data_IF_074872301155
#
_entry.id   IF_074872301155
#
_cell.length_a   1.000
_cell.length_b   1.000
_cell.length_c   1.000
_cell.angle_alpha   90.00
_cell.angle_beta   90.00
_cell.angle_gamma   90.00
#
_symmetry.space_group_name_H-M   'P 1'
#
loop_
_entity.id
_entity.type
_entity.pdbx_description
1 polymer ?
#
# COMPACT_ATOMS: atom_id res chain seq x y z
N UNK A 1 35.58 -8.51 78.02
CA UNK A 1 33.96 -9.35 77.60
C UNK A 1 33.72 -8.80 76.81
N UNK A 2 33.85 -8.31 75.33
CA UNK A 2 33.32 -9.54 74.35
C UNK A 2 31.94 -9.53 73.92
N UNK A 3 31.25 -8.66 72.88
CA UNK A 3 30.52 -8.96 72.59
C UNK A 3 30.20 -8.19 71.06
N UNK A 4 31.33 -9.03 69.72
CA UNK A 4 30.75 -8.09 68.15
C UNK A 4 29.65 -9.09 67.90
N UNK A 5 29.11 -8.56 66.87
CA UNK A 5 28.60 -9.12 65.41
C UNK A 5 27.86 -8.36 64.64
N UNK A 6 27.98 -7.38 64.11
CA UNK A 6 27.73 -7.21 62.58
C UNK A 6 26.92 -6.77 61.86
N UNK A 7 26.96 -5.46 61.49
CA UNK A 7 26.05 -5.03 59.92
C UNK A 7 26.81 -5.10 58.69
N UNK A 8 25.73 -6.28 58.42
CA UNK A 8 26.30 -6.30 57.18
C UNK A 8 25.62 -5.58 55.81
N UNK A 9 26.59 -5.04 55.32
CA UNK A 9 26.77 -3.79 54.14
C UNK A 9 27.03 -4.74 52.85
N UNK A 10 25.59 -5.03 52.74
CA UNK A 10 25.32 -5.51 51.04
C UNK A 10 25.14 -4.35 49.84
N UNK A 11 26.25 -4.29 49.43
CA UNK A 11 26.85 -3.71 47.81
C UNK A 11 25.97 -4.91 47.24
N UNK A 12 24.70 -3.67 46.66
CA UNK A 12 24.46 -4.12 45.43
C UNK A 12 25.23 -3.81 44.44
N UNK A 13 25.79 -4.60 43.87
CA UNK A 13 26.39 -4.31 42.34
C UNK A 13 25.29 -4.01 41.14
N UNK A 14 25.06 -2.75 40.75
CA UNK A 14 23.92 -2.62 40.15
C UNK A 14 24.44 -3.42 38.34
N UNK A 15 24.55 -4.78 38.55
CA UNK A 15 25.33 -4.99 36.77
C UNK A 15 23.58 -4.38 35.72
N UNK A 16 24.34 -3.10 35.58
CA UNK A 16 24.52 -1.80 34.05
C UNK A 16 24.08 -3.46 32.70
N UNK A 17 23.58 -4.38 32.81
CA UNK A 17 23.31 -4.75 31.59
C UNK A 17 22.91 -3.68 30.78
N UNK A 18 24.21 -3.35 29.90
CA UNK A 18 23.97 -2.19 28.37
C UNK A 18 23.17 -3.04 27.76
N UNK A 19 22.11 -3.57 27.66
CA UNK A 19 21.41 -3.25 26.31
C UNK A 19 21.60 -2.49 25.69
N UNK A 20 22.16 -2.42 24.52
CA UNK A 20 21.95 -1.42 23.56
C UNK A 20 20.56 -1.23 23.27
N UNK A 21 20.22 -0.09 23.57
CA UNK A 21 18.72 0.49 23.33
C UNK A 21 18.52 0.38 21.73
N UNK A 22 18.04 -1.13 21.62
CA UNK A 22 17.54 -1.00 19.57
C UNK A 22 16.34 -0.04 19.42
N UNK A 23 17.29 0.59 18.71
CA UNK A 23 16.58 1.99 17.80
C UNK A 23 15.66 1.80 17.03
N UNK A 24 14.31 2.19 17.33
CA UNK A 24 13.10 1.64 15.71
C UNK A 24 12.45 3.28 15.75
N UNK A 25 11.64 3.30 14.99
CA UNK A 25 10.59 4.10 15.23
C UNK A 25 9.43 3.46 14.23
N UNK A 26 8.51 3.59 15.65
CA UNK A 26 7.04 3.03 15.07
C UNK A 26 6.33 3.68 14.13
N UNK A 27 5.56 2.48 13.47
CA UNK A 27 4.64 3.32 12.50
C UNK A 27 3.37 3.21 12.74
N UNK A 28 2.56 3.38 13.66
CA UNK A 28 1.20 3.05 13.69
C UNK A 28 0.21 3.57 13.01
N UNK A 29 -0.90 2.37 12.95
CA UNK A 29 -1.85 2.57 12.05
C UNK A 29 -2.84 3.54 12.90
N UNK A 30 -3.36 4.49 11.57
CA UNK A 30 -4.69 4.90 12.27
C UNK A 30 -5.76 4.66 11.14
N UNK A 31 -7.46 4.85 11.07
CA UNK A 31 -8.05 4.31 10.39
C UNK A 31 -7.47 3.90 8.93
N UNK A 32 -7.25 5.57 8.54
CA UNK A 32 -6.67 5.60 7.10
C UNK A 32 -5.78 4.21 6.59
N UNK A 33 -4.64 4.67 7.09
CA UNK A 33 -3.71 3.64 6.78
C UNK A 33 -3.98 2.17 7.15
N UNK A 34 -4.98 1.62 8.12
CA UNK A 34 -5.53 0.61 8.15
C UNK A 34 -6.38 0.12 7.10
N UNK A 35 -7.37 1.41 6.51
CA UNK A 35 -8.02 0.70 5.41
C UNK A 35 -7.00 0.70 4.09
N UNK A 36 -6.29 1.60 3.83
CA UNK A 36 -5.23 1.20 2.87
C UNK A 36 -4.27 -0.01 3.11
N UNK A 37 -3.74 -0.65 3.92
CA UNK A 37 -3.31 -2.11 4.47
C UNK A 37 -4.34 -2.82 4.29
N UNK A 38 -5.59 -2.99 4.40
CA UNK A 38 -6.45 -4.17 4.18
C UNK A 38 -6.53 -3.79 2.62
N UNK A 39 -6.31 -2.47 2.32
CA UNK A 39 -6.93 -2.71 0.48
C UNK A 39 -5.58 -3.82 0.00
N UNK A 40 -4.54 -3.40 0.46
CA UNK A 40 -3.03 -4.17 -0.31
C UNK A 40 -2.85 -5.52 0.29
N UNK A 41 -3.39 -5.99 1.11
CA UNK A 41 -3.79 -7.27 2.00
C UNK A 41 -4.74 -8.08 0.75
N UNK A 42 -5.39 -7.46 0.75
CA UNK A 42 -6.67 -8.10 -0.38
C UNK A 42 -6.03 -8.46 -1.56
N UNK A 43 -5.07 -7.01 -1.97
CA UNK A 43 -4.43 -7.12 -3.28
C UNK A 43 -3.37 -7.95 -3.52
N UNK A 44 -2.59 -8.34 -2.87
CA UNK A 44 -1.44 -9.15 -2.66
C UNK A 44 -2.31 -10.31 -2.95
N UNK A 45 -3.37 -11.37 -2.08
CA UNK A 45 -4.10 -12.33 -2.16
C UNK A 45 -4.76 -12.49 -3.48
N UNK A 46 -5.58 -11.49 -4.24
CA UNK A 46 -5.82 -11.75 -5.16
C UNK A 46 -5.25 -11.64 -6.28
N UNK A 47 -4.13 -11.43 -6.61
CA UNK A 47 -2.78 -11.84 -7.32
C UNK A 47 -2.67 -12.87 -7.70
N UNK A 48 -2.79 -14.12 -6.39
CA UNK A 48 -2.93 -15.83 -6.86
C UNK A 48 -3.90 -16.25 -7.61
N UNK A 49 -5.21 -15.48 -8.03
CA UNK A 49 -6.03 -15.88 -8.88
C UNK A 49 -6.67 -17.29 -8.31
N UNK A 50 -6.37 -17.95 -6.99
CA UNK A 50 -6.91 -18.83 -6.47
C UNK A 50 -8.32 -19.47 -6.57
N UNK A 51 -8.73 -20.88 -6.44
CA UNK A 51 -10.27 -21.14 -6.19
C UNK A 51 -10.92 -20.47 -4.79
N UNK A 52 -10.29 -20.87 -4.01
CA UNK A 52 -11.10 -20.04 -2.74
C UNK A 52 -10.48 -18.81 -1.70
N UNK A 53 -10.21 -18.32 -2.14
CA UNK A 53 -8.79 -16.64 -1.72
C UNK A 53 -10.31 -16.07 -0.83
N UNK A 54 -10.53 -16.03 0.25
CA UNK A 54 -11.35 -15.23 1.00
C UNK A 54 -10.62 -14.00 1.31
N UNK A 55 -11.49 -12.40 1.21
CA UNK A 55 -11.33 -11.17 1.52
C UNK A 55 -10.87 -10.97 3.20
N UNK A 56 -10.24 -10.13 3.43
CA UNK A 56 -10.12 -9.47 5.00
C UNK A 56 -10.44 -8.24 4.96
N UNK A 57 -11.37 -8.21 4.81
CA UNK A 57 -12.61 -7.40 5.69
C UNK A 57 -12.23 -6.30 6.88
N UNK A 58 -12.23 -7.19 7.97
CA UNK A 58 -12.00 -6.16 9.01
C UNK A 58 -10.93 -5.66 9.72
N UNK A 59 -10.18 -4.92 10.12
CA UNK A 59 -9.34 -3.87 10.79
C UNK A 59 -9.77 -4.21 12.17
N UNK A 60 -9.13 -5.46 12.80
CA UNK A 60 -9.08 -5.13 15.04
C UNK A 60 -7.80 -4.28 15.28
N UNK A 61 -8.55 -3.33 15.98
CA UNK A 61 -7.27 -2.23 16.61
C UNK A 61 -6.53 -2.97 17.85
N UNK A 62 -7.15 -3.99 18.23
CA UNK A 62 -6.30 -4.96 19.22
C UNK A 62 -5.51 -6.06 18.83
N UNK A 63 -5.68 -6.50 17.64
CA UNK A 63 -4.65 -7.03 16.70
C UNK A 63 -3.10 -6.10 16.31
N UNK A 64 -3.87 -4.77 16.03
CA UNK A 64 -3.13 -3.96 15.27
C UNK A 64 -2.12 -3.71 16.65
N UNK A 65 -2.54 -2.97 17.83
CA UNK A 65 -1.48 -2.66 18.90
C UNK A 65 -0.94 -3.89 19.00
N UNK A 66 -1.26 -5.13 19.31
CA UNK A 66 -0.28 -6.10 19.39
C UNK A 66 0.80 -6.53 18.90
N UNK A 67 0.45 -6.47 17.26
CA UNK A 67 1.37 -6.68 16.56
C UNK A 67 2.25 -5.62 16.04
N UNK A 68 2.04 -4.36 16.46
CA UNK A 68 2.69 -3.12 16.84
C UNK A 68 4.30 -3.32 17.42
N UNK A 69 3.54 -4.04 18.79
CA UNK A 69 4.18 -3.91 20.15
C UNK A 69 5.28 -5.30 19.64
N UNK A 70 5.00 -6.26 19.19
CA UNK A 70 5.78 -7.28 18.34
C UNK A 70 6.86 -6.75 17.35
N UNK A 71 5.91 -5.81 16.36
CA UNK A 71 6.90 -4.83 15.54
C UNK A 71 8.12 -4.35 16.15
N UNK A 72 8.23 -3.09 16.86
CA UNK A 72 8.41 -2.64 18.21
C UNK A 72 10.13 -3.30 18.57
N UNK A 73 10.23 -5.34 18.53
CA UNK A 73 10.89 -5.38 18.81
C UNK A 73 11.96 -5.71 18.45
N UNK A 74 12.10 -5.39 16.97
CA UNK A 74 12.92 -5.25 15.49
C UNK A 74 13.44 -6.92 15.26
N UNK A 75 12.77 -8.10 16.06
CA UNK A 75 12.85 -9.55 15.86
C UNK A 75 11.98 -9.99 14.89
N UNK A 76 12.69 -10.69 13.78
CA UNK A 76 11.76 -11.49 13.00
C UNK A 76 11.12 -12.72 13.23
N UNK A 77 11.93 -13.50 14.73
CA UNK A 77 11.09 -14.84 14.92
C UNK A 77 9.79 -14.30 15.78
N UNK A 78 9.07 -14.63 15.09
CA UNK A 78 7.53 -15.27 15.94
C UNK A 78 7.50 -15.71 17.34
N UNK A 79 7.22 -14.66 18.34
CA UNK A 79 6.93 -15.06 20.00
C UNK A 79 6.77 -16.25 19.85
N UNK A 80 7.30 -17.18 20.95
CA UNK A 80 6.97 -18.50 21.23
C UNK A 80 5.46 -18.52 21.82
N UNK A 81 5.22 -17.76 22.86
CA UNK A 81 4.17 -17.76 23.65
C UNK A 81 2.99 -16.00 22.75
N UNK A 82 2.81 -16.10 21.40
CA UNK A 82 2.17 -15.27 20.65
C UNK A 82 0.84 -14.90 21.19
N UNK A 83 0.15 -14.19 21.68
CA UNK A 83 -1.27 -14.03 22.33
C UNK A 83 -2.34 -14.30 20.96
N UNK A 84 -1.51 -14.22 19.63
CA UNK A 84 -2.44 -14.33 18.44
C UNK A 84 -1.45 -15.00 17.30
N UNK A 85 -2.08 -15.33 16.38
CA UNK A 85 -1.67 -15.49 15.16
C UNK A 85 -0.65 -14.55 14.88
N UNK A 86 0.48 -14.82 14.41
CA UNK A 86 1.61 -13.92 13.49
C UNK A 86 1.83 -14.42 12.39
N UNK A 87 1.81 -13.16 11.03
CA UNK A 87 2.60 -13.34 10.03
C UNK A 87 3.54 -12.14 10.25
N UNK A 88 5.42 -12.76 10.12
CA UNK A 88 6.48 -10.96 10.05
C UNK A 88 7.13 -11.31 8.45
N UNK A 89 6.85 -10.12 7.93
CA UNK A 89 7.83 -9.86 7.19
C UNK A 89 8.69 -9.01 6.96
N UNK A 90 10.06 -9.22 6.37
CA UNK A 90 10.89 -7.96 6.43
C UNK A 90 11.42 -7.36 4.71
N UNK A 91 11.26 -5.76 4.73
CA UNK A 91 11.77 -5.31 3.85
C UNK A 91 13.00 -4.12 3.79
N UNK A 92 13.65 -4.40 3.10
CA UNK A 92 15.24 -3.43 3.32
C UNK A 92 14.99 -1.96 2.85
N UNK A 93 14.11 -1.92 1.60
CA UNK A 93 13.96 -0.57 1.37
C UNK A 93 12.86 -0.14 0.74
N UNK A 94 12.33 0.66 0.43
CA UNK A 94 11.18 1.48 0.10
C UNK A 94 11.35 2.52 -0.85
N UNK A 95 10.30 3.04 -1.96
CA UNK A 95 10.33 3.98 -2.47
C UNK A 95 10.52 5.55 -1.62
N UNK A 96 9.60 5.78 -0.87
CA UNK A 96 9.39 6.19 0.21
C UNK A 96 9.40 6.13 1.55
N UNK A 97 11.04 6.66 1.78
CA UNK A 97 11.14 6.36 3.61
C UNK A 97 10.46 6.72 4.66
N UNK A 98 9.84 7.56 4.30
CA UNK A 98 9.35 8.74 5.55
C UNK A 98 8.00 8.23 5.52
N UNK A 99 7.07 7.73 4.33
CA UNK A 99 6.08 7.20 4.21
C UNK A 99 5.48 5.84 3.55
N UNK A 100 5.93 4.68 3.42
CA UNK A 100 6.33 3.62 2.77
C UNK A 100 4.71 3.40 2.36
N UNK A 101 4.22 2.94 1.25
CA UNK A 101 2.86 2.71 0.19
C UNK A 101 2.66 1.25 1.01
N UNK A 102 1.68 1.03 1.59
CA UNK A 102 1.21 -0.59 2.20
C UNK A 102 1.56 -1.61 1.05
N UNK A 103 1.45 -1.59 -0.39
CA UNK A 103 1.65 -2.41 -1.31
C UNK A 103 3.41 -2.97 -1.01
N UNK A 104 3.94 -1.60 -0.82
CA UNK A 104 5.43 -2.10 -0.85
C UNK A 104 6.11 -2.94 0.55
N UNK A 105 5.30 -2.28 1.45
CA UNK A 105 5.38 -2.87 3.02
C UNK A 105 4.97 -4.66 3.12
N UNK A 106 4.13 -4.72 1.60
CA UNK A 106 3.98 -6.57 1.64
C UNK A 106 4.62 -7.29 0.96
N UNK A 107 5.90 -6.50 0.00
CA UNK A 107 6.73 -7.02 -1.04
C UNK A 107 7.55 -8.17 -0.47
N UNK A 108 7.88 -8.26 1.11
CA UNK A 108 8.82 -9.41 1.41
C UNK A 108 8.04 -10.61 2.01
N UNK A 109 6.31 -10.56 1.84
CA UNK A 109 5.37 -11.51 1.41
C UNK A 109 5.61 -12.72 0.53
N UNK A 110 5.52 -11.43 -0.24
CA UNK A 110 5.60 -12.31 -2.12
C UNK A 110 7.06 -12.37 -2.50
N UNK A 111 7.73 -12.06 -1.69
CA UNK A 111 9.57 -13.30 -2.05
C UNK A 111 9.36 -14.04 -1.49
N UNK A 112 8.81 -14.31 -0.72
CA UNK A 112 8.63 -15.78 0.13
C UNK A 112 8.21 -16.56 -0.61
N UNK A 113 6.72 -15.93 -1.35
CA UNK A 113 5.48 -16.88 -1.80
C UNK A 113 5.99 -17.06 -3.30
N UNK A 114 7.39 -16.53 -3.65
CA UNK A 114 7.91 -16.92 -5.07
C UNK A 114 8.91 -18.28 -4.90
N UNK A 115 9.27 -18.48 -3.63
CA UNK A 115 9.67 -19.95 -3.64
C UNK A 115 9.07 -20.73 -2.68
N UNK A 116 8.03 -20.51 -2.55
CA UNK A 116 6.86 -21.51 -2.14
C UNK A 116 6.40 -23.01 -3.46
N UNK A 117 6.96 -24.07 -2.95
CA UNK A 117 6.65 -25.35 -3.87
C UNK A 117 5.22 -25.54 -3.72
N UNK A 118 4.43 -25.45 -3.98
CA UNK A 118 2.29 -26.24 -3.64
C UNK A 118 3.37 -27.59 -3.49
N UNK A 119 3.75 -28.45 -4.49
CA UNK A 119 3.61 -29.81 -4.07
C UNK A 119 4.13 -30.33 -2.84
N UNK A 120 5.17 -30.01 -2.31
CA UNK A 120 6.02 -29.92 -1.17
C UNK A 120 5.51 -29.44 -0.22
N UNK A 121 4.52 -28.22 -0.39
CA UNK A 121 4.65 -27.11 1.03
C UNK A 121 5.04 -26.41 1.53
N UNK A 122 6.25 -25.81 0.96
CA UNK A 122 7.31 -25.23 1.64
C UNK A 122 8.00 -24.58 0.59
N UNK A 123 8.82 -23.28 1.79
CA UNK A 123 9.37 -22.21 0.92
C UNK A 123 11.26 -22.36 0.06
N UNK A 124 11.05 -23.99 -0.25
CA UNK A 124 12.31 -24.41 -0.84
C UNK A 124 12.26 -24.83 -2.12
N UNK A 125 11.27 -24.03 -3.31
CA UNK A 125 10.69 -24.35 -4.57
C UNK A 125 11.91 -23.60 -5.52
N UNK A 126 12.83 -23.10 -4.68
CA UNK A 126 13.72 -22.50 -6.23
C UNK A 126 14.92 -22.10 -5.76
N UNK A 127 15.80 -21.21 -6.33
CA UNK A 127 17.32 -20.85 -5.78
C UNK A 127 17.14 -20.19 -4.70
N UNK A 128 16.09 -19.85 -3.90
CA UNK A 128 16.16 -19.03 -2.60
C UNK A 128 15.68 -20.16 -1.88
N UNK A 129 16.03 -20.27 -0.15
CA UNK A 129 15.76 -21.49 0.40
C UNK A 129 15.50 -20.88 1.65
N UNK A 130 14.04 -20.48 2.16
CA UNK A 130 13.81 -20.03 2.86
C UNK A 130 13.49 -21.11 4.35
N UNK A 131 13.84 -20.46 5.66
CA UNK A 131 13.17 -21.29 6.71
C UNK A 131 11.85 -21.36 7.62
N UNK A 132 11.73 -22.62 7.64
CA UNK A 132 9.92 -22.88 8.40
C UNK A 132 9.79 -21.73 8.77
N UNK A 133 10.00 -21.02 9.45
CA UNK A 133 9.83 -19.60 10.24
C UNK A 133 9.16 -18.58 8.99
N UNK A 134 9.80 -18.63 8.40
CA UNK A 134 9.65 -17.56 7.12
C UNK A 134 8.43 -17.92 6.23
N UNK A 135 8.47 -19.07 6.03
CA UNK A 135 7.33 -19.74 4.80
C UNK A 135 6.45 -19.75 6.20
N UNK A 136 6.51 -20.31 7.43
CA UNK A 136 4.98 -20.20 7.79
C UNK A 136 4.17 -18.86 8.12
N UNK A 137 4.84 -17.94 8.11
CA UNK A 137 4.80 -16.20 8.14
C UNK A 137 4.13 -16.41 7.28
N UNK A 138 4.47 -16.56 5.89
CA UNK A 138 4.08 -16.68 4.26
C UNK A 138 2.77 -17.06 4.43
N UNK A 139 2.80 -18.17 4.59
CA UNK A 139 1.32 -18.99 4.40
C UNK A 139 0.26 -18.45 5.69
N UNK A 140 0.57 -18.13 6.84
CA UNK A 140 -0.17 -17.33 7.78
C UNK A 140 -0.60 -16.19 6.99
N UNK A 141 -0.12 -15.45 6.16
CA UNK A 141 -0.07 -14.51 5.60
C UNK A 141 -1.26 -14.42 4.16
N UNK A 142 -1.32 -15.71 3.42
CA UNK A 142 -1.77 -16.25 2.44
C UNK A 142 -2.98 -17.37 2.93
N UNK A 143 -3.57 -17.35 4.17
CA UNK A 143 -4.06 -18.29 4.26
C UNK A 143 -5.79 -18.16 3.95
N UNK A 144 -5.98 -19.07 3.27
CA UNK A 144 -7.28 -18.99 2.71
C UNK A 144 -8.56 -18.31 2.82
N UNK A 145 -8.63 -18.91 4.44
CA UNK A 145 -10.12 -18.50 5.28
C UNK A 145 -9.27 -17.51 5.96
N UNK A 146 -9.67 -16.25 5.87
CA UNK A 146 -9.19 -15.17 6.41
C UNK A 146 -10.40 -13.71 6.16
N UNK A 147 -10.69 -13.17 7.48
CA UNK A 147 -11.49 -12.33 7.56
C UNK A 147 -11.22 -11.10 8.34
N UNK A 148 -10.37 -11.12 9.47
CA UNK A 148 -10.21 -9.83 9.99
C UNK A 148 -8.66 -10.31 10.68
N UNK A 149 -8.03 -9.03 10.84
CA UNK A 149 -6.57 -8.75 11.08
C UNK A 149 -6.26 -7.54 11.48
N UNK A 150 -4.71 -7.41 11.93
CA UNK A 150 -4.54 -6.27 12.52
C UNK A 150 -2.86 -5.89 12.14
N UNK A 151 -2.21 -5.00 11.44
CA UNK A 151 -1.17 -5.22 11.69
C UNK A 151 -0.33 -3.97 12.59
N UNK A 152 1.09 -4.13 12.15
CA UNK A 152 2.15 -3.50 12.86
C UNK A 152 3.54 -3.16 12.49
N UNK A 153 4.03 -1.98 12.10
CA UNK A 153 5.08 -1.53 11.35
C UNK A 153 5.97 -0.69 12.19
N UNK A 154 7.44 -1.40 11.96
CA UNK A 154 8.15 -0.37 13.10
C UNK A 154 9.69 -0.63 12.13
N UNK A 155 10.30 0.89 11.79
CA UNK A 155 11.49 0.85 11.12
C UNK A 155 12.50 0.38 12.23
N UNK A 156 13.69 -0.39 11.68
CA UNK A 156 14.50 -0.90 12.47
C UNK A 156 16.11 -0.83 11.89
N UNK A 157 16.76 -0.09 12.72
CA UNK A 157 18.06 0.35 12.58
C UNK A 157 19.21 -1.29 12.67
N UNK A 158 18.27 -2.40 13.31
CA UNK A 158 18.79 -3.39 13.62
C UNK A 158 17.78 -4.38 13.57
N UNK A 159 17.77 -5.45 13.11
CA UNK A 159 17.02 -6.32 13.24
C UNK A 159 17.70 -7.93 13.63
N UNK A 160 16.86 -8.79 14.57
CA UNK A 160 17.74 -9.56 15.12
C UNK A 160 16.58 -11.22 14.30
N UNK A 161 17.56 -12.09 14.50
CA UNK A 161 16.58 -13.70 14.07
C UNK A 161 15.92 -13.18 12.46
N UNK A 162 16.65 -12.12 11.90
CA UNK A 162 16.22 -12.52 10.04
C UNK A 162 16.57 -13.55 9.55
N UNK A 163 15.60 -14.17 8.98
CA UNK A 163 16.34 -15.53 7.88
C UNK A 163 16.93 -15.07 7.03
N UNK A 164 18.45 -15.98 7.15
CA UNK A 164 19.66 -15.74 5.68
C UNK A 164 19.26 -15.31 4.71
N UNK A 165 18.15 -16.04 4.10
CA UNK A 165 17.76 -15.68 2.57
C UNK A 165 17.08 -14.37 2.36
N UNK A 166 16.59 -13.73 3.45
CA UNK A 166 16.09 -12.48 3.19
C UNK A 166 17.26 -11.15 2.98
N UNK A 167 18.44 -11.75 3.64
CA UNK A 167 19.27 -10.57 3.57
C UNK A 167 18.92 -9.23 3.91
N UNK A 168 17.58 -8.79 4.87
CA UNK A 168 17.30 -7.77 5.67
C UNK A 168 18.01 -7.58 6.85
N UNK A 169 18.86 -6.96 7.03
CA UNK A 169 19.84 -6.85 8.35
C UNK A 169 18.99 -5.44 9.01
N UNK A 170 18.40 -4.23 8.68
CA UNK A 170 17.79 -3.32 8.79
C UNK A 170 17.11 -2.68 7.85
N UNK A 171 15.75 -2.30 8.33
CA UNK A 171 14.65 -1.89 7.15
C UNK A 171 13.10 -1.61 8.08
N UNK A 172 12.09 -2.60 7.73
CA UNK A 172 10.87 -2.26 8.00
C UNK A 172 10.63 -3.70 8.33
N UNK A 173 10.18 -3.85 9.46
CA UNK A 173 9.15 -4.73 9.66
C UNK A 173 7.96 -4.96 10.15
N UNK A 174 7.05 -5.93 8.84
CA UNK A 174 6.06 -5.64 9.14
C UNK A 174 5.10 -7.16 10.00
N UNK A 175 4.43 -6.77 10.97
CA UNK A 175 3.84 -7.37 11.68
C UNK A 175 2.46 -7.59 11.49
N UNK A 176 1.34 -8.81 11.10
CA UNK A 176 0.01 -9.32 10.63
C UNK A 176 -0.14 -9.89 11.97
N UNK A 177 -1.32 -9.38 12.60
CA UNK A 177 -2.17 -10.26 13.70
C UNK A 177 -3.50 -10.94 13.51
N UNK A 178 -3.53 -12.03 13.30
CA UNK A 178 -4.96 -12.46 12.85
C UNK A 178 -5.69 -13.09 14.39
N UNK A 179 -7.02 -13.17 13.83
CA UNK A 179 -8.16 -13.88 14.55
C UNK A 179 -8.40 -15.57 14.54
N UNK A 180 -7.52 -15.98 13.10
CA UNK A 180 -7.85 -16.90 12.65
C UNK A 180 -6.11 -17.32 12.80
N UNK A 181 -5.65 -18.86 12.77
CA UNK A 181 -4.65 -19.50 12.50
C UNK A 181 -4.63 -20.16 11.71
N UNK A 182 -3.78 -20.11 10.40
CA UNK A 182 -3.49 -20.86 9.87
C UNK A 182 -2.68 -22.03 9.97
N UNK A 183 -3.02 -23.26 9.39
CA UNK A 183 -2.35 -24.54 9.75
C UNK A 183 -1.19 -24.59 8.76
N UNK A 184 -0.37 -24.50 9.31
CA UNK A 184 0.92 -24.40 8.60
C UNK A 184 1.62 -25.99 7.85
N UNK A 185 1.06 -26.90 8.31
CA UNK A 185 1.22 -28.38 7.97
C UNK A 185 0.46 -28.70 6.83
N UNK A 186 -0.51 -27.87 6.38
CA UNK A 186 -1.54 -28.21 4.81
C UNK A 186 -1.14 -26.71 4.35
N UNK A 187 -1.41 -26.63 2.69
CA UNK A 187 -1.28 -25.49 1.65
C UNK A 187 -2.20 -24.22 2.42
N UNK A 188 -1.53 -23.00 2.39
CA UNK A 188 -2.35 -22.14 2.90
C UNK A 188 -3.61 -21.50 1.46
N UNK A 189 -3.39 -22.05 0.62
CA UNK A 189 -4.45 -21.96 -0.56
C UNK A 189 -4.71 -23.13 -1.61
N UNK A 190 -5.80 -23.44 -2.41
CA UNK A 190 -5.47 -24.14 -3.39
C UNK A 190 -4.66 -24.53 -4.40
N UNK A 191 -4.16 -25.58 -5.14
CA UNK A 191 -3.08 -25.20 -6.12
C UNK A 191 -3.78 -24.49 -7.37
N UNK A 192 -3.27 -23.79 -7.96
CA UNK A 192 -3.74 -23.86 -9.07
C UNK A 192 -3.16 -24.69 -10.59
N UNK A 193 -4.65 -25.29 -10.89
CA UNK A 193 -4.46 -26.65 -11.23
C UNK A 193 -4.05 -26.44 -13.02
N UNK A 194 -4.25 -25.22 -13.40
CA UNK A 194 -3.56 -24.62 -14.86
C UNK A 194 -2.99 -23.34 -14.47
N UNK A 195 -2.01 -22.72 -14.31
CA UNK A 195 -0.83 -21.42 -14.32
C UNK A 195 -1.88 -20.01 -15.06
N UNK A 196 -2.61 -21.07 -16.66
CA UNK A 196 -2.75 -20.01 -17.74
C UNK A 196 -4.26 -19.95 -17.79
N UNK A 197 -5.33 -20.34 -16.58
CA UNK A 197 -6.47 -20.16 -16.47
C UNK A 197 -6.53 -20.01 -15.17
N UNK A 198 -7.42 -18.22 -14.71
CA UNK A 198 -7.64 -17.89 -13.67
C UNK A 198 -8.65 -18.81 -12.85
N UNK A 199 -8.07 -19.38 -11.40
CA UNK A 199 -9.64 -20.43 -10.86
C UNK A 199 -10.06 -19.69 -9.74
N UNK A 200 -10.23 -17.92 -9.76
CA UNK A 200 -10.83 -17.41 -8.99
C UNK A 200 -12.17 -17.52 -8.14
N UNK A 201 -12.44 -18.00 -7.17
CA UNK A 201 -13.67 -18.08 -6.95
C UNK A 201 -14.55 -19.21 -7.36
N UNK A 202 -13.46 -20.35 -7.51
CA UNK A 202 -14.37 -21.53 -8.35
C UNK A 202 -15.07 -22.28 -6.73
N UNK A 203 -14.75 -21.92 -5.63
CA UNK A 203 -15.84 -22.62 -5.15
C UNK A 203 -15.71 -21.99 -4.29
N UNK A 204 -16.09 -20.42 -3.57
CA UNK A 204 -16.49 -19.13 -2.45
C UNK A 204 -17.76 -20.16 -1.44
N UNK A 205 -17.33 -20.11 -0.29
CA UNK A 205 -18.49 -20.52 1.04
C UNK A 205 -19.54 -18.89 0.37
N UNK A 206 -20.87 -20.13 0.97
CA UNK A 206 -21.83 -19.72 1.37
C UNK A 206 -21.93 -17.78 1.69
N UNK A 207 -20.97 -17.65 2.76
CA UNK A 207 -21.69 -16.71 3.40
C UNK A 207 -20.54 -15.61 2.70
N UNK A 208 -19.53 -16.23 1.86
CA UNK A 208 -18.68 -15.00 1.35
C UNK A 208 -18.95 -15.22 -0.07
N UNK A 209 -20.22 -15.13 -1.02
CA UNK A 209 -20.65 -15.96 -2.02
C UNK A 209 -20.25 -14.49 -3.13
N UNK A 210 -19.83 -13.41 -2.46
CA UNK A 210 -19.60 -12.41 -4.12
C UNK A 210 -17.96 -12.78 -4.46
N UNK A 211 -18.51 -12.63 -5.70
CA UNK A 211 -17.45 -12.49 -6.72
C UNK A 211 -17.03 -12.06 -7.71
N UNK A 212 -16.55 -10.60 -7.94
CA UNK A 212 -16.72 -9.93 -9.22
C UNK A 212 -15.68 -8.72 -9.52
N UNK A 213 -15.15 -7.89 -9.66
CA UNK A 213 -14.24 -6.88 -9.58
C UNK A 213 -14.38 -6.22 -8.24
N UNK A 214 -15.52 -5.93 -7.72
CA UNK A 214 -15.75 -5.26 -6.64
C UNK A 214 -15.21 -5.86 -5.74
N UNK A 215 -15.01 -7.44 -5.86
CA UNK A 215 -14.42 -8.15 -4.40
C UNK A 215 -12.48 -8.71 -5.12
N UNK A 216 -12.36 -7.49 -5.87
CA UNK A 216 -10.79 -8.16 -6.72
C UNK A 216 -10.76 -9.64 -6.98
N UNK A 217 -11.74 -9.92 -7.38
CA UNK A 217 -12.00 -11.65 -7.69
C UNK A 217 -11.59 -12.64 -6.41
N UNK A 218 -11.86 -12.12 -5.09
CA UNK A 218 -11.83 -12.55 -4.13
C UNK A 218 -13.45 -13.00 -3.32
N UNK A 219 -13.43 -14.25 -2.56
CA UNK A 219 -15.02 -14.77 -1.80
C UNK A 219 -14.66 -13.94 -0.96
N UNK A 220 -16.10 -12.47 -0.63
CA UNK A 220 -15.79 -11.67 -0.13
C UNK A 220 -17.66 -12.17 0.61
N UNK A 221 -17.71 -10.83 1.89
CA UNK A 221 -19.53 -11.02 1.97
C UNK A 221 -20.27 -9.72 1.46
N UNK A 222 -19.30 -8.94 0.77
CA UNK A 222 -19.55 -7.70 0.19
C UNK A 222 -18.59 -6.87 -0.34
N UNK A 223 -18.13 -5.99 -1.03
CA UNK A 223 -17.33 -5.57 -1.80
C UNK A 223 -16.26 -5.03 -0.53
N UNK A 224 -14.94 -5.14 -1.88
CA UNK A 224 -13.45 -4.81 -0.45
C UNK A 224 -13.59 -3.48 -0.41
N UNK A 225 -14.23 -2.39 -1.12
CA UNK A 225 -14.88 -1.43 -0.22
C UNK A 225 -15.33 -0.95 1.06
N UNK A 226 -16.13 -1.90 1.14
CA UNK A 226 -16.99 -1.85 2.46
C UNK A 226 -16.29 -2.72 3.49
N UNK A 227 -14.96 -1.55 4.26
CA UNK A 227 -14.42 -2.56 5.00
C UNK A 227 -15.10 -2.16 6.51
N UNK A 228 -14.67 -2.78 7.56
CA UNK A 228 -15.30 -2.78 8.93
C UNK A 228 -13.86 -2.73 9.55
N UNK A 229 -14.07 -1.82 10.84
CA UNK A 229 -13.32 -1.74 11.90
C UNK A 229 -13.47 -1.18 12.87
N UNK A 230 -13.03 -2.94 14.06
CA UNK A 230 -13.56 -2.61 15.46
C UNK A 230 -12.22 -2.18 16.47
N UNK A 231 -13.08 -1.71 17.49
CA UNK A 231 -12.07 -0.58 18.22
C UNK A 231 -11.55 0.80 17.77
N UNK A 232 -10.86 1.57 19.04
CA UNK A 232 -10.85 2.51 19.00
C UNK A 232 -9.27 2.99 18.26
N UNK A 233 -9.17 3.86 17.26
CA UNK A 233 -8.31 4.34 16.26
C UNK A 233 -7.73 5.36 17.40
N UNK A 234 -6.58 5.69 17.39
CA UNK A 234 -5.88 6.88 18.35
C UNK A 234 -5.91 8.03 17.41
N UNK A 235 -7.48 9.26 17.93
CA UNK A 235 -8.26 10.32 17.52
C UNK A 235 -7.85 10.78 15.91
N UNK A 236 -9.11 11.65 16.27
CA UNK A 236 -9.55 12.41 14.74
C UNK A 236 -8.49 13.45 14.67
N UNK A 237 -7.32 13.51 15.36
CA UNK A 237 -6.33 14.59 15.68
C UNK A 237 -4.66 14.41 14.73
N UNK A 238 -4.80 13.02 14.24
CA UNK A 238 -2.92 13.09 14.44
C UNK A 238 -2.50 13.02 12.86
N UNK A 239 -3.47 13.08 11.93
CA UNK A 239 -3.68 13.23 10.39
C UNK A 239 -3.98 14.38 9.79
N UNK A 240 -4.18 15.51 10.45
CA UNK A 240 -4.94 16.72 10.26
C UNK A 240 -6.58 16.59 9.44
N UNK A 241 -6.93 17.90 9.27
CA UNK A 241 -8.10 18.05 9.12
C UNK A 241 -7.88 18.73 7.72
N UNK A 242 -9.38 18.28 6.92
CA UNK A 242 -9.52 18.88 5.08
C UNK A 242 -9.21 20.21 5.04
N UNK A 243 -8.24 20.59 4.47
CA UNK A 243 -7.97 21.84 3.55
C UNK A 243 -9.07 22.74 3.22
N UNK A 244 -9.52 23.47 3.83
CA UNK A 244 -10.24 24.80 3.16
C UNK A 244 -9.69 25.42 1.54
N UNK A 245 -10.79 25.93 0.69
CA UNK A 245 -10.05 26.27 -0.82
C UNK A 245 -9.52 25.55 -1.52
N UNK A 246 -9.96 24.39 -1.69
CA UNK A 246 -9.70 23.05 -2.66
C UNK A 246 -10.37 23.26 -3.71
N UNK A 247 -9.30 23.38 -4.71
CA UNK A 247 -9.45 23.64 -6.53
C UNK A 247 -9.27 22.27 -7.28
N UNK A 248 -10.37 21.85 -8.07
CA UNK A 248 -10.64 20.59 -9.07
C UNK A 248 -9.05 20.37 -9.62
N UNK A 249 -9.13 19.29 -10.17
CA UNK A 249 -8.52 18.30 -10.83
C UNK A 249 -9.05 18.11 -12.38
N UNK A 250 -9.04 18.41 -13.46
CA UNK A 250 -9.92 17.83 -14.54
C UNK A 250 -8.33 16.72 -15.06
N UNK A 251 -9.00 15.72 -16.23
CA UNK A 251 -8.12 15.06 -16.98
C UNK A 251 -8.41 15.77 -18.43
N UNK A 252 -7.66 15.70 -19.50
CA UNK A 252 -8.16 15.55 -20.57
C UNK A 252 -6.75 14.47 -21.55
N UNK A 253 -7.86 14.04 -22.79
CA UNK A 253 -7.04 13.27 -23.49
C UNK A 253 -6.82 13.51 -24.83
N UNK A 254 -5.44 14.36 -25.01
CA UNK A 254 -4.78 14.38 -26.67
C UNK A 254 -4.79 13.19 -27.41
N UNK A 255 -6.04 13.90 -28.53
CA UNK A 255 -6.42 12.51 -29.55
C UNK A 255 -5.31 12.21 -30.17
N UNK A 256 -4.47 13.50 -30.26
CA UNK A 256 -3.31 13.43 -31.01
C UNK A 256 -2.47 13.04 -30.72
N UNK A 257 -1.85 12.89 -29.54
CA UNK A 257 -0.67 12.28 -29.07
C UNK A 257 -1.01 11.39 -28.20
N UNK A 258 -2.28 10.79 -27.89
CA UNK A 258 -2.63 9.09 -27.47
C UNK A 258 -2.08 10.13 -25.80
N UNK A 259 -2.08 10.58 -25.40
CA UNK A 259 -1.53 11.01 -24.03
C UNK A 259 -2.68 11.65 -22.64
N UNK A 260 -2.63 11.61 -21.47
CA UNK A 260 -2.89 12.42 -20.34
C UNK A 260 -2.37 13.43 -20.28
N UNK A 261 -3.16 14.53 -19.68
CA UNK A 261 -2.50 15.86 -19.20
C UNK A 261 -3.47 15.74 -17.89
N UNK A 262 -3.35 15.80 -16.87
CA UNK A 262 -3.99 16.62 -15.74
C UNK A 262 -3.80 18.16 -15.92
N UNK A 263 -4.80 18.76 -15.28
CA UNK A 263 -5.01 20.38 -15.46
C UNK A 263 -5.83 21.18 -14.02
N UNK A 264 -4.77 21.46 -13.64
CA UNK A 264 -5.24 21.82 -12.23
C UNK A 264 -6.00 23.25 -11.94
N UNK A 265 -6.99 23.63 -11.48
CA UNK A 265 -7.58 24.88 -11.64
C UNK A 265 -6.97 26.31 -11.24
N UNK A 266 -6.23 25.66 -10.25
CA UNK A 266 -5.16 26.76 -9.44
C UNK A 266 -4.15 26.90 -10.21
N UNK A 267 -3.44 26.37 -11.40
CA UNK A 267 -2.67 26.51 -11.90
C UNK A 267 -2.87 26.84 -13.47
N UNK A 268 -3.28 27.74 -13.82
CA UNK A 268 -3.45 27.76 -15.36
C UNK A 268 -2.51 27.47 -16.62
N UNK A 269 -1.38 27.28 -16.27
CA UNK A 269 -0.42 26.65 -17.04
C UNK A 269 -0.07 25.26 -17.45
N UNK A 270 -1.32 24.67 -16.37
CA UNK A 270 -1.40 23.07 -16.56
C UNK A 270 -2.39 22.98 -17.74
N UNK A 271 -3.22 23.74 -18.02
CA UNK A 271 -4.07 23.52 -19.49
C UNK A 271 -3.21 23.30 -20.42
N UNK A 272 -3.57 22.51 -21.54
CA UNK A 272 -3.21 22.00 -22.73
C UNK A 272 -3.37 23.59 -23.78
N UNK A 273 -2.04 23.92 -23.62
CA UNK A 273 -2.26 25.08 -25.16
C UNK A 273 -2.88 25.15 -25.75
N UNK A 274 -3.18 24.41 -26.48
CA UNK A 274 -3.99 24.16 -27.73
C UNK A 274 -5.26 23.78 -27.73
N UNK A 275 -5.77 23.63 -25.99
CA UNK A 275 -7.07 23.50 -25.63
C UNK A 275 -8.19 24.70 -26.35
N UNK A 276 -7.48 25.90 -26.61
CA UNK A 276 -8.30 26.85 -27.12
C UNK A 276 -8.41 27.31 -28.73
N UNK A 277 -7.43 26.35 -29.40
CA UNK A 277 -7.32 26.68 -30.53
C UNK A 277 -7.90 25.45 -31.13
N UNK A 278 -7.51 24.38 -30.54
CA UNK A 278 -8.52 23.04 -31.55
C UNK A 278 -8.94 22.16 -30.13
N UNK A 279 -10.01 22.85 -30.03
CA UNK A 279 -11.14 21.60 -28.38
C UNK A 279 -11.32 20.46 -29.04
N UNK A 280 -11.89 20.27 -30.19
CA UNK A 280 -12.41 18.80 -30.73
C UNK A 280 -10.71 17.86 -31.06
N UNK A 281 -9.34 18.50 -30.49
CA UNK A 281 -8.69 17.31 -30.16
C UNK A 281 -8.11 16.59 -28.77
N UNK A 282 -9.29 17.11 -27.72
CA UNK A 282 -8.98 17.25 -26.40
C UNK A 282 -10.41 16.17 -26.14
N UNK A 283 -10.31 15.29 -25.14
CA UNK A 283 -11.61 14.60 -24.83
C UNK A 283 -11.14 15.34 -23.09
N UNK A 284 -11.97 15.98 -22.67
CA UNK A 284 -12.19 16.29 -21.27
C UNK A 284 -13.28 15.68 -20.60
N UNK A 285 -12.25 14.71 -19.56
CA UNK A 285 -13.26 14.30 -18.60
C UNK A 285 -13.63 14.56 -17.45
N UNK A 286 -14.18 14.26 -16.20
CA UNK A 286 -14.55 15.14 -15.13
C UNK A 286 -13.85 15.46 -14.31
N UNK A 287 -13.75 16.22 -13.07
CA UNK A 287 -13.55 16.59 -11.92
C UNK A 287 -12.62 14.96 -11.58
N UNK A 288 -11.29 15.27 -11.49
CA UNK A 288 -11.25 13.66 -10.64
C UNK A 288 -10.85 13.67 -9.10
N UNK A 289 -11.04 14.74 -8.78
CA UNK A 289 -10.64 15.17 -7.27
C UNK A 289 -10.32 16.84 -7.12
N UNK A 290 -9.82 17.39 -5.63
CA UNK A 290 -9.48 18.07 -5.43
C UNK A 290 -8.36 18.28 -4.92
N UNK A 291 -7.15 19.63 -5.20
CA UNK A 291 -5.71 19.91 -4.21
C UNK A 291 -6.26 21.07 -4.02
N UNK A 292 -4.93 21.85 -3.09
CA UNK A 292 -4.97 23.19 -2.15
C UNK A 292 -3.71 23.83 -3.66
N UNK A 293 -4.36 25.17 -3.71
CA UNK A 293 -3.33 25.74 -4.60
C UNK A 293 -1.53 25.36 -3.92
N UNK A 294 -1.04 25.64 -4.94
CA UNK A 294 0.80 25.39 -4.82
C UNK A 294 0.99 26.43 -3.95
N UNK A 295 0.51 27.60 -3.90
CA UNK A 295 1.40 28.93 -3.30
C UNK A 295 0.28 28.61 -1.67
N UNK A 296 -0.67 27.95 -1.31
CA UNK A 296 -1.44 28.03 -0.11
C UNK A 296 -1.23 27.01 0.74
N UNK A 297 -1.44 27.46 1.96
CA UNK A 297 -0.66 27.04 2.72
C UNK A 297 -2.44 26.45 4.25
N UNK A 298 -2.19 25.54 4.90
CA UNK A 298 -3.10 25.05 5.78
C UNK A 298 -2.77 24.48 7.16
N UNK A 299 -3.13 25.16 8.30
CA UNK A 299 -2.52 24.56 9.23
C UNK A 299 -3.41 23.22 9.88
N UNK A 300 -4.28 23.18 9.13
CA UNK A 300 -5.17 22.01 9.31
C UNK A 300 -4.76 21.11 8.54
N UNK A 301 -3.78 20.94 7.57
CA UNK A 301 -3.06 19.76 7.34
C UNK A 301 -1.77 19.84 6.71
N UNK A 302 -0.88 19.03 7.95
CA UNK A 302 0.51 19.62 8.18
C UNK A 302 1.46 18.58 7.19
N UNK A 303 0.87 17.53 6.28
CA UNK A 303 1.46 16.69 5.62
C UNK A 303 1.36 17.14 4.03
N UNK A 304 0.87 18.31 3.77
CA UNK A 304 0.94 18.84 2.70
C UNK A 304 1.82 18.67 2.04
N UNK A 305 2.01 18.02 0.51
CA UNK A 305 3.47 17.45 0.00
C UNK A 305 3.20 18.58 -1.28
N UNK A 306 4.25 18.80 -2.42
CA UNK A 306 3.98 19.82 -3.72
C UNK A 306 3.76 18.66 -4.84
N UNK A 307 3.02 18.39 -5.60
CA UNK A 307 2.43 17.69 -6.62
C UNK A 307 3.30 18.28 -7.64
N UNK A 308 4.46 17.87 -7.60
CA UNK A 308 5.49 18.14 -9.08
C UNK A 308 5.20 17.68 -10.74
N UNK A 309 5.20 18.59 -11.75
CA UNK A 309 5.13 18.44 -12.87
C UNK A 309 6.11 17.78 -13.81
N UNK A 310 6.25 16.63 -14.17
CA UNK A 310 7.73 17.09 -15.27
C UNK A 310 7.01 15.69 -16.42
N UNK A 311 7.64 16.57 -17.66
CA UNK A 311 7.15 16.53 -19.07
C UNK A 311 8.31 15.96 -20.03
N UNK A 312 7.75 14.96 -20.34
CA UNK A 312 9.53 14.25 -21.96
C UNK A 312 8.72 15.03 -23.18
N UNK A 313 10.05 15.76 -23.77
CA UNK A 313 10.05 16.01 -25.04
C UNK A 313 9.66 14.97 -25.74
N UNK A 314 10.67 13.60 -25.63
CA UNK A 314 11.20 12.56 -25.93
C UNK A 314 9.85 11.95 -26.27
N UNK A 315 9.34 11.51 -25.18
CA UNK A 315 7.94 10.53 -24.93
C UNK A 315 7.01 10.90 -25.38
N UNK A 316 6.83 12.42 -25.23
CA UNK A 316 5.22 12.92 -24.79
C UNK A 316 4.56 12.65 -23.97
N UNK A 317 5.23 12.70 -22.44
CA UNK A 317 4.79 12.00 -21.45
C UNK A 317 4.68 13.27 -20.32
N UNK A 318 3.89 13.05 -19.54
CA UNK A 318 3.42 13.74 -18.29
C UNK A 318 3.51 12.84 -17.11
N UNK A 319 3.97 13.35 -16.14
CA UNK A 319 4.37 12.68 -14.96
C UNK A 319 4.20 14.05 -13.60
N UNK A 320 2.92 13.04 -13.15
CA UNK A 320 2.42 13.80 -11.85
C UNK A 320 3.23 13.06 -10.04
N UNK A 321 3.91 13.88 -9.42
CA UNK A 321 4.33 12.91 -8.28
C UNK A 321 4.40 14.01 -7.18
N UNK A 322 4.59 13.11 -5.67
CA UNK A 322 4.50 14.05 -4.49
C UNK A 322 6.50 13.19 -4.15
N UNK A 323 6.84 12.92 -5.09
CA UNK A 323 7.93 12.27 -4.51
C UNK A 323 9.22 12.87 -5.59
N UNK A 324 10.09 13.67 -4.59
CA UNK A 324 10.87 15.00 -4.82
C UNK A 324 12.23 13.67 -5.52
N UNK A 325 12.67 12.58 -5.09
CA UNK A 325 13.63 12.09 -5.85
C UNK A 325 13.54 11.69 -7.32
N UNK A 326 12.26 10.98 -7.67
CA UNK A 326 11.45 10.91 -9.03
C UNK A 326 11.35 11.94 -9.84
N UNK A 327 10.95 12.97 -9.05
CA UNK A 327 11.21 14.24 -9.90
C UNK A 327 12.47 14.66 -10.03
N UNK A 328 13.96 14.91 -9.40
CA UNK A 328 14.88 14.53 -9.29
C UNK A 328 15.36 14.07 -10.49
N UNK A 329 15.43 12.58 -10.23
CA UNK A 329 15.86 11.87 -11.47
C UNK A 329 15.62 12.30 -12.79
N UNK A 330 14.14 12.03 -12.54
CA UNK A 330 13.49 12.38 -14.06
C UNK A 330 13.85 13.68 -14.96
N UNK A 331 14.32 14.98 -14.15
CA UNK A 331 15.11 16.00 -14.69
C UNK A 331 16.26 15.48 -15.03
N UNK A 332 17.59 14.67 -14.25
CA UNK A 332 18.49 14.08 -14.73
C UNK A 332 18.30 13.15 -16.29
N UNK A 333 17.67 12.89 -16.47
CA UNK A 333 16.88 12.17 -17.92
C UNK A 333 16.63 12.74 -18.93
N UNK A 334 16.67 13.96 -18.75
CA UNK A 334 16.64 15.20 -19.70
C UNK A 334 14.76 15.65 -19.70
N UNK A 335 14.29 15.04 -18.78
CA UNK A 335 12.56 15.64 -18.77
C UNK A 335 12.73 17.36 -18.27
N UNK A 336 11.72 17.88 -19.16
CA UNK A 336 11.43 19.06 -18.67
C UNK A 336 10.87 19.29 -17.42
N UNK A 337 11.08 20.53 -16.46
CA UNK A 337 9.85 20.62 -15.29
C UNK A 337 9.14 21.75 -15.80
N UNK A 338 8.37 21.28 -15.24
CA UNK A 338 6.68 21.82 -15.30
C UNK A 338 6.45 22.96 -14.20
N UNK A 339 7.04 22.82 -12.98
CA UNK A 339 6.83 23.03 -11.93
C UNK A 339 6.14 22.34 -10.87
N UNK A 340 5.62 22.96 -9.99
CA UNK A 340 4.85 22.90 -9.02
C UNK A 340 3.14 23.01 -9.57
N UNK A 341 2.10 22.07 -9.28
CA UNK A 341 0.93 22.50 -10.03
C UNK A 341 -0.33 22.40 -9.00
N UNK A 342 0.22 22.08 -7.37
CA UNK A 342 -0.57 21.84 -6.34
C UNK A 342 0.04 21.45 -5.11
N UNK A 343 -0.90 20.90 -4.43
CA UNK A 343 -0.72 20.35 -3.12
C UNK A 343 -1.55 19.11 -2.79
N UNK A 344 -0.99 18.04 -2.67
CA UNK A 344 -1.79 16.67 -2.23
C UNK A 344 -1.00 16.31 -1.19
N UNK A 345 -1.57 15.12 -0.88
CA UNK A 345 -1.33 14.25 0.08
C UNK A 345 -0.42 12.80 0.31
N UNK A 346 0.37 12.33 0.51
CA UNK A 346 0.63 10.94 -0.23
C UNK A 346 -0.22 9.80 1.15
N UNK A 347 -0.97 9.63 1.44
CA UNK A 347 -1.55 8.80 2.24
C UNK A 347 -3.06 9.15 2.10
N UNK A 348 -4.01 7.80 1.88
CA UNK A 348 -5.04 7.95 2.05
C UNK A 348 -5.52 8.25 3.16
N UNK A 349 -6.98 9.22 3.53
CA UNK A 349 -7.81 9.90 4.28
C UNK A 349 -6.60 10.75 5.65
N UNK A 350 -5.00 10.66 4.94
CA UNK A 350 -4.64 12.26 5.44
C UNK A 350 -5.21 13.38 5.63
N UNK A 351 -5.59 14.44 5.95
CA UNK A 351 -6.43 15.31 6.17
C UNK A 351 -7.60 15.21 5.24
N UNK A 352 -8.73 13.92 5.80
CA UNK A 352 -9.68 13.71 4.85
C UNK A 352 -9.45 13.58 3.70
N UNK A 353 -8.31 13.44 2.79
CA UNK A 353 -8.58 12.94 1.25
C UNK A 353 -8.27 11.28 1.13
N UNK A 354 -9.88 11.69 0.51
CA UNK A 354 -10.66 10.02 0.11
C UNK A 354 -10.21 9.85 -1.55
N UNK A 355 -9.96 10.49 -2.10
CA UNK A 355 -9.93 10.22 -3.55
C UNK A 355 -8.22 9.71 -4.36
N UNK A 356 -8.12 8.08 -4.44
CA UNK A 356 -6.87 7.95 -5.05
C UNK A 356 -6.26 7.77 -6.24
N UNK A 357 -5.30 8.61 -7.42
CA UNK A 357 -4.34 8.66 -7.83
C UNK A 357 -3.77 7.87 -8.36
N UNK A 358 -4.59 6.87 -9.04
CA UNK A 358 -3.74 5.95 -9.21
C UNK A 358 -3.18 5.68 -10.74
N UNK A 359 -1.53 5.11 -10.67
CA UNK A 359 -0.93 5.56 -11.38
C UNK A 359 -0.92 4.13 -12.42
N UNK A 360 -0.59 3.97 -13.94
CA UNK A 360 -0.31 2.97 -14.99
C UNK A 360 0.44 3.37 -15.99
N UNK A 361 1.48 2.76 -16.25
CA UNK A 361 2.19 2.78 -17.30
C UNK A 361 2.02 1.83 -18.62
N UNK A 362 2.43 2.40 -19.71
CA UNK A 362 1.77 1.27 -21.07
C UNK A 362 3.47 1.56 -22.04
N UNK A 363 3.95 0.86 -22.06
CA UNK A 363 5.08 0.51 -22.89
C UNK A 363 4.29 0.22 -24.63
N UNK A 364 5.30 1.43 -24.93
CA UNK A 364 6.44 1.97 -25.03
C UNK A 364 6.45 3.74 -24.45
N UNK A 365 5.19 4.13 -24.31
CA UNK A 365 5.15 5.64 -24.23
C UNK A 365 3.91 6.67 -23.52
N UNK A 366 3.36 6.15 -22.36
CA UNK A 366 2.09 6.90 -21.88
C UNK A 366 2.37 6.36 -20.54
N UNK A 367 2.52 6.83 -19.63
CA UNK A 367 1.62 7.37 -17.99
C UNK A 367 0.38 7.80 -18.61
N UNK A 368 -0.47 6.96 -17.57
CA UNK A 368 -2.04 7.00 -17.47
C UNK A 368 -2.55 6.70 -15.64
N UNK A 369 -2.92 8.09 -15.22
CA UNK A 369 -3.56 8.57 -14.09
C UNK A 369 -5.20 7.97 -14.02
N UNK A 370 -5.98 7.31 -13.42
CA UNK A 370 -7.34 7.83 -12.79
C UNK A 370 -7.76 7.82 -11.36
N UNK A 371 -8.63 8.17 -11.18
CA UNK A 371 -9.18 8.05 -10.02
C UNK A 371 -10.78 7.29 -10.25
N UNK A 372 -11.36 6.91 -8.76
CA UNK A 372 -12.16 5.69 -8.70
C UNK A 372 -13.09 5.75 -10.00
N UNK A 373 -13.40 4.44 -11.38
CA UNK A 373 -14.23 4.86 -12.01
C UNK A 373 -14.44 3.20 -12.72
N UNK A 374 -15.61 3.17 -13.48
CA UNK A 374 -15.75 1.75 -13.53
C UNK A 374 -14.45 1.56 -14.97
N UNK A 375 -13.52 2.23 -15.25
CA UNK A 375 -12.62 2.22 -16.23
C UNK A 375 -11.40 1.60 -15.34
N UNK A 376 -11.15 1.88 -13.97
CA UNK A 376 -10.47 1.21 -13.12
C UNK A 376 -10.52 -0.38 -13.48
N UNK A 377 -11.88 -0.97 -12.82
CA UNK A 377 -11.78 -2.20 -12.76
C UNK A 377 -11.79 -3.25 -14.34
N UNK A 378 -12.21 -2.44 -15.45
CA UNK A 378 -11.70 -2.81 -16.81
C UNK A 378 -10.80 -3.07 -17.16
N UNK A 379 -9.68 -1.74 -16.71
CA UNK A 379 -8.14 -1.74 -16.68
C UNK A 379 -7.69 -3.16 -16.12
N UNK A 380 -8.14 -3.04 -14.32
CA UNK A 380 -7.12 -4.14 -13.09
C UNK A 380 -7.54 -5.46 -13.79
N UNK A 381 -8.83 -5.88 -14.23
CA UNK A 381 -9.12 -7.67 -14.75
C UNK A 381 -8.81 -7.99 -16.15
N UNK A 382 -9.02 -6.70 -17.34
CA UNK A 382 -8.47 -7.18 -18.84
C UNK A 382 -7.13 -6.79 -18.99
N UNK A 383 -6.79 -5.90 -18.46
CA UNK A 383 -5.39 -5.22 -19.17
C UNK A 383 -4.35 -4.89 -18.22
N UNK A 384 -4.01 -5.43 -17.38
CA UNK A 384 -2.87 -5.50 -16.67
C UNK A 384 -2.25 -6.52 -16.61
N UNK A 385 -1.30 -7.09 -16.93
CA UNK A 385 -0.46 -7.99 -16.93
C UNK A 385 -0.17 -8.65 -18.06
N UNK A 386 -0.77 -8.28 -19.28
CA UNK A 386 -0.84 -8.94 -20.51
C UNK A 386 0.37 -8.22 -22.04
N UNK A 387 0.92 -8.42 -22.77
CA UNK A 387 1.87 -8.29 -23.36
C UNK A 387 1.57 -6.96 -23.93
N UNK A 388 2.27 -6.11 -24.01
CA UNK A 388 2.01 -4.38 -24.39
C UNK A 388 0.72 -3.64 -23.90
N UNK A 389 0.20 -3.92 -22.79
CA UNK A 389 -0.57 -3.65 -21.96
C UNK A 389 -0.70 -2.59 -20.84
N UNK A 390 -1.56 -1.82 -19.98
CA UNK A 390 -0.90 -0.92 -19.13
C UNK A 390 -0.07 -2.25 -18.33
N UNK A 391 0.68 -1.23 -17.24
CA UNK A 391 1.26 -1.91 -16.02
C UNK A 391 0.96 -1.04 -14.67
N UNK A 392 0.01 -1.72 -13.57
CA UNK A 392 -0.38 -0.33 -12.35
C UNK A 392 1.39 -0.31 -11.66
N UNK A 393 1.31 0.49 -11.21
CA UNK A 393 2.69 1.13 -10.70
C UNK A 393 2.16 1.71 -9.50
N UNK A 394 1.18 1.65 -8.93
CA UNK A 394 1.01 2.16 -6.99
C UNK A 394 -0.60 3.39 -7.57
N UNK A 395 -0.56 4.03 -6.13
CA UNK A 395 -1.20 5.00 -5.94
C UNK A 395 -0.07 6.36 -6.01
N UNK A 396 -0.21 7.47 -6.60
CA UNK A 396 0.97 8.41 -6.72
C UNK A 396 0.41 9.25 -5.65
N UNK A 397 -0.95 9.88 -5.58
CA UNK A 397 -1.46 10.70 -4.10
C UNK A 397 -2.58 10.60 -3.76
N UNK A 398 -2.99 11.12 -2.91
CA UNK A 398 -4.59 11.02 -2.48
C UNK A 398 -4.85 12.58 -2.74
N UNK A 399 -5.98 12.79 -3.33
CA UNK A 399 -6.83 13.99 -3.60
C UNK A 399 -8.22 13.99 -2.61
N UNK A 400 -8.97 15.24 -2.24
CA UNK A 400 -10.37 15.53 -1.96
C UNK A 400 -11.20 15.05 -2.62
N UNK A 401 -12.68 14.89 -1.97
CA UNK A 401 -13.83 14.93 -3.06
C UNK A 401 -13.75 15.99 -3.70
N UNK A 402 -14.58 16.03 -4.56
CA UNK A 402 -14.96 17.21 -5.50
C UNK A 402 -16.81 16.92 -5.91
N UNK A 403 -17.51 18.20 -5.65
CA UNK A 403 -19.02 18.11 -6.23
C UNK A 403 -19.09 18.52 -7.74
N UNK A 404 -18.04 18.62 -8.30
CA UNK A 404 -18.05 18.85 -9.68
C UNK A 404 -18.14 17.62 -10.84
N UNK A 405 -19.22 17.36 -10.75
CA UNK A 405 -19.20 16.07 -11.45
C UNK A 405 -19.04 15.80 -12.65
N UNK A 406 -18.91 14.40 -13.52
CA UNK A 406 -18.40 13.91 -14.14
C UNK A 406 -19.78 14.14 -15.11
N UNK A 407 -19.42 14.58 -16.20
CA UNK A 407 -20.08 14.30 -17.50
C UNK A 407 -20.08 13.41 -17.75
N UNK A 408 -21.69 12.70 -17.66
CA UNK A 408 -21.65 10.92 -18.89
C UNK A 408 -21.27 11.80 -19.97
N UNK A 409 -20.03 10.02 -20.54
CA UNK A 409 -19.70 10.19 -21.53
C UNK A 409 -21.22 9.60 -22.30
N UNK A 410 -21.03 10.38 -23.71
CA UNK A 410 -22.14 10.06 -24.86
C UNK A 410 -21.68 8.40 -24.93
N UNK A 411 -22.72 7.31 -24.63
CA UNK A 411 -23.08 6.53 -24.87
C UNK A 411 -22.48 6.25 -26.57
N UNK A 412 -21.72 5.71 -26.99
CA UNK A 412 -21.80 6.34 -28.77
C UNK A 412 -22.16 5.09 -29.42
N UNK A 413 -22.99 4.78 -30.34
CA UNK A 413 -23.91 3.68 -31.00
C UNK A 413 -23.20 2.56 -31.08
#
# INVERSE_FOLDING_TARGET
>A
MAYLFHAAILIFSLVHLNQAQQTFVAMPFNKANASAMLTAINRARSVLQVALMECVQTWDSKLAAYAQEVANTCNAAVPADAKYPLAISLIGDVTNPNNPAADELLQGFAEILNSFNPTDNSCNGGALQYTDASCNSMKQFYWMEMNTTGCGVAKCDSITNADPTVNVNSGYQVVCAYDLKAVTTSRPFPPNADPNVPQSCYICPTQKSLCDSSTMHLCCASPTSDLSFIGEFGGDGACGSQPKNLKPVFRYYDKRLGSNILSFESEPSSFPEALSKEPGRFDKFGAMGAVLPKDATSAECPFLEPIYHVYSPVRYQNIYTLDKREYDARIKEGYESKGIVGKAVSGYMMCNATVSMYRFFRPPSSFFMMTNSTTLDAIFNNLVGKPGSYMYEGVSFYLWPTNATEPHLPQTP
#
